data_IF_994155615302
#
_entry.id   IF_994155615302
#
_cell.length_a   1.000
_cell.length_b   1.000
_cell.length_c   1.000
_cell.angle_alpha   90.00
_cell.angle_beta   90.00
_cell.angle_gamma   90.00
#
_symmetry.space_group_name_H-M   'P 1'
#
loop_
_entity.id
_entity.type
_entity.pdbx_description
1 polymer ?
#
# COMPACT_ATOMS: atom_id res chain seq x y z
N UNK A 1 20.25 -11.15 8.23
CA UNK A 1 18.80 -11.37 7.23
C UNK A 1 19.60 -9.76 6.64
N UNK A 2 20.25 -9.84 5.83
CA UNK A 2 20.46 -8.67 4.76
C UNK A 2 19.57 -8.45 3.66
N UNK A 3 18.95 -7.04 3.92
CA UNK A 3 17.86 -6.72 3.10
C UNK A 3 18.57 -6.46 1.65
N UNK A 4 18.20 -7.24 0.89
CA UNK A 4 18.38 -6.70 -0.51
C UNK A 4 17.63 -5.87 -1.46
N UNK A 5 18.01 -4.80 -1.68
CA UNK A 5 17.34 -3.33 -1.84
C UNK A 5 17.56 -3.58 -3.43
N UNK A 6 18.06 -4.69 -3.89
CA UNK A 6 17.32 -4.79 -5.42
C UNK A 6 16.16 -5.56 -5.46
N UNK A 7 16.40 -6.58 -4.73
CA UNK A 7 14.74 -7.42 -4.18
C UNK A 7 13.70 -6.44 -3.98
N UNK A 8 14.09 -5.26 -3.18
CA UNK A 8 13.18 -4.68 -3.02
C UNK A 8 12.31 -3.44 -4.12
N UNK A 9 13.67 -3.20 -4.91
CA UNK A 9 13.14 -2.33 -5.91
C UNK A 9 12.63 -3.00 -7.42
N UNK A 10 13.03 -4.22 -7.61
CA UNK A 10 12.09 -5.61 -8.43
C UNK A 10 10.74 -5.51 -8.14
N UNK A 11 10.67 -5.84 -6.46
CA UNK A 11 9.30 -5.52 -5.85
C UNK A 11 8.51 -4.44 -6.31
N UNK A 12 8.73 -3.30 -6.20
CA UNK A 12 8.23 -1.74 -6.19
C UNK A 12 8.22 -1.76 -7.67
N UNK A 13 8.51 -2.08 -8.62
CA UNK A 13 8.55 -2.01 -10.18
C UNK A 13 7.73 -2.61 -10.23
N UNK A 14 7.47 -4.20 -10.05
CA UNK A 14 6.07 -4.95 -10.54
C UNK A 14 4.62 -4.24 -9.61
N UNK A 15 5.27 -3.46 -8.37
CA UNK A 15 3.49 -2.77 -8.46
C UNK A 15 3.06 -1.92 -9.05
N UNK A 16 3.67 -1.21 -10.36
CA UNK A 16 3.11 -0.74 -11.35
C UNK A 16 2.00 -1.16 -12.20
N UNK A 17 2.07 -2.33 -12.64
CA UNK A 17 1.22 -3.15 -13.35
C UNK A 17 -0.04 -3.84 -12.27
N UNK A 18 0.67 -4.31 -10.80
CA UNK A 18 -0.88 -4.68 -9.74
C UNK A 18 -1.28 -3.37 -9.83
N UNK A 19 -0.98 -2.11 -9.80
CA UNK A 19 -1.90 -0.36 -9.58
C UNK A 19 -2.83 -0.70 -10.87
N UNK A 20 -2.25 -0.76 -12.10
CA UNK A 20 -2.84 -1.02 -13.36
C UNK A 20 -4.12 -2.15 -13.74
N UNK A 21 -4.29 -3.11 -12.92
CA UNK A 21 -4.94 -4.07 -12.89
C UNK A 21 -5.85 -3.87 -11.20
N UNK A 22 -5.28 -3.07 -10.95
CA UNK A 22 -6.55 -2.51 -9.59
C UNK A 22 -7.45 -1.52 -10.20
N UNK A 23 -6.69 -0.78 -10.88
CA UNK A 23 -7.53 0.51 -11.56
C UNK A 23 -8.89 -0.45 -12.93
N UNK A 24 -8.16 -1.50 -13.11
CA UNK A 24 -8.98 -2.07 -14.23
C UNK A 24 -10.83 -2.36 -13.45
N UNK A 25 -9.84 -3.35 -12.16
CA UNK A 25 -11.08 -3.79 -11.66
C UNK A 25 -12.06 -3.05 -10.73
N UNK A 26 -11.49 -2.23 -10.54
CA UNK A 26 -12.13 -0.38 -10.00
C UNK A 26 -12.82 0.03 -10.84
N UNK A 27 -12.42 0.04 -11.87
CA UNK A 27 -13.60 0.89 -13.32
C UNK A 27 -14.71 -0.71 -13.58
N UNK A 28 -14.45 -1.75 -13.32
CA UNK A 28 -15.57 -2.77 -13.65
C UNK A 28 -16.64 -2.61 -12.21
N UNK A 29 -16.05 -2.04 -11.15
CA UNK A 29 -16.90 -2.28 -10.04
C UNK A 29 -18.04 -0.83 -9.65
N UNK A 30 -16.88 -0.13 -10.40
CA UNK A 30 -17.98 1.47 -10.84
C UNK A 30 -19.32 1.43 -11.61
N UNK A 31 -18.91 0.43 -12.99
CA UNK A 31 -20.15 0.16 -14.37
C UNK A 31 -20.98 -1.02 -13.48
N UNK A 32 -20.62 -1.89 -12.28
CA UNK A 32 -21.61 -2.69 -11.88
C UNK A 32 -22.13 -1.89 -11.02
N UNK A 33 -21.91 -1.21 -10.35
CA UNK A 33 -22.80 -0.32 -9.02
C UNK A 33 -23.46 1.04 -10.30
N UNK A 34 -23.22 1.44 -11.15
CA UNK A 34 -23.69 2.35 -12.00
C UNK A 34 -24.85 1.42 -12.04
N UNK A 35 -25.07 0.48 -12.81
CA UNK A 35 -26.17 -0.48 -13.66
C UNK A 35 -27.20 -0.94 -12.38
N UNK A 36 -26.43 -1.56 -11.30
CA UNK A 36 -27.19 -2.34 -9.82
C UNK A 36 -28.04 -0.52 -9.52
N UNK A 37 -27.43 0.46 -9.23
CA UNK A 37 -27.79 1.71 -8.15
C UNK A 37 -29.18 1.29 -8.09
N UNK A 38 -30.55 1.59 -8.85
CA UNK A 38 -31.36 1.64 -8.75
C UNK A 38 -32.64 0.48 -8.09
N UNK A 39 -32.14 -0.90 -8.25
CA UNK A 39 -32.59 -1.90 -7.74
C UNK A 39 -32.10 -2.19 -6.27
N UNK A 40 -30.88 -1.66 -5.89
CA UNK A 40 -30.53 -1.34 -4.82
C UNK A 40 -29.89 -0.69 -4.24
N UNK A 41 -30.65 0.15 -3.91
CA UNK A 41 -29.63 1.59 -3.63
C UNK A 41 -30.21 1.24 -2.58
N UNK A 42 -31.55 0.85 -2.15
CA UNK A 42 -31.41 1.27 -0.54
C UNK A 42 -30.95 -0.08 0.47
N UNK A 43 -30.10 -1.16 0.11
CA UNK A 43 -30.13 -2.19 0.65
C UNK A 43 -28.59 -2.02 1.24
N UNK A 44 -28.26 -2.98 2.79
CA UNK A 44 -27.19 -2.53 3.37
C UNK A 44 -25.53 -3.18 2.61
N UNK A 45 -25.38 -4.12 1.87
CA UNK A 45 -24.86 -4.83 0.94
C UNK A 45 -24.22 -3.77 0.03
N UNK A 46 -25.49 -3.29 -0.82
CA UNK A 46 -25.15 -2.38 -1.76
C UNK A 46 -24.66 -1.03 -1.42
N UNK A 47 -24.73 -0.16 0.08
CA UNK A 47 -24.25 0.88 0.51
C UNK A 47 -22.67 0.61 1.18
N UNK A 48 -22.62 -0.52 1.55
CA UNK A 48 -21.18 -1.56 1.80
C UNK A 48 -20.03 -1.22 0.02
N UNK A 49 -20.58 -1.42 -0.65
CA UNK A 49 -20.29 -1.80 -2.30
C UNK A 49 -19.80 0.11 -2.39
N UNK A 50 -20.76 0.71 -2.26
CA UNK A 50 -21.29 2.13 -2.48
C UNK A 50 -19.59 2.69 -1.52
N UNK A 51 -19.54 2.37 -0.45
CA UNK A 51 -18.36 2.72 0.10
C UNK A 51 -16.91 2.24 -0.39
N UNK A 52 -17.21 1.21 -0.61
CA UNK A 52 -15.57 0.39 -1.41
C UNK A 52 -15.33 1.74 -2.50
N UNK A 53 -16.63 1.90 -3.62
CA UNK A 53 -16.05 2.74 -4.58
C UNK A 53 -16.03 4.06 -3.97
N UNK A 54 -16.73 4.74 -2.45
CA UNK A 54 -16.13 6.15 -2.12
C UNK A 54 -14.45 5.81 -1.58
N UNK A 55 -13.96 5.10 -0.85
CA UNK A 55 -12.65 5.19 -0.58
C UNK A 55 -11.80 5.28 -1.76
N UNK A 56 -11.99 3.96 -2.95
CA UNK A 56 -11.20 4.11 -3.76
C UNK A 56 -10.84 5.58 -5.14
N UNK A 57 -11.96 6.20 -4.69
CA UNK A 57 -12.10 7.76 -5.18
C UNK A 57 -10.11 8.52 -4.75
N UNK A 58 -10.38 8.28 -3.41
CA UNK A 58 -8.74 8.72 -2.89
C UNK A 58 -7.64 8.38 -3.61
N UNK A 59 -7.59 7.29 -3.78
CA UNK A 59 -6.66 6.13 -4.56
C UNK A 59 -6.43 6.79 -5.98
N UNK A 60 -5.35 7.60 -6.45
CA UNK A 60 -6.00 8.31 -7.89
C UNK A 60 -4.28 7.96 -8.38
N UNK A 61 -4.56 7.32 -9.69
CA UNK A 61 -3.80 6.33 -10.09
C UNK A 61 -1.92 6.66 -10.50
N UNK A 62 -2.45 8.36 -11.33
CA UNK A 62 -1.10 9.18 -11.38
C UNK A 62 -0.42 9.56 -10.25
N UNK A 63 -0.82 9.68 -9.20
CA UNK A 63 -0.39 9.92 -7.95
C UNK A 63 0.45 8.86 -7.32
N UNK A 64 -0.18 8.09 -7.33
CA UNK A 64 0.58 6.76 -6.94
C UNK A 64 1.18 6.12 -7.49
N UNK A 65 1.54 6.36 -9.25
CA UNK A 65 2.78 5.63 -9.60
C UNK A 65 3.65 6.47 -9.63
N UNK A 66 3.22 8.76 -9.74
CA UNK A 66 4.42 9.63 -8.64
C UNK A 66 5.20 8.97 -7.73
N UNK A 67 4.53 8.58 -6.73
CA UNK A 67 5.02 8.15 -5.18
C UNK A 67 5.94 6.46 -5.34
N UNK A 68 5.31 5.66 -6.53
CA UNK A 68 6.46 4.60 -6.75
C UNK A 68 7.36 4.80 -7.61
N UNK A 69 7.79 6.14 -8.47
CA UNK A 69 8.73 6.28 -8.85
C UNK A 69 9.39 6.70 -7.94
N UNK A 70 9.04 7.83 -6.57
CA UNK A 70 9.98 8.72 -5.92
C UNK A 70 10.76 7.69 -5.09
N UNK A 71 10.08 6.33 -4.51
CA UNK A 71 10.41 5.34 -3.75
C UNK A 71 11.32 4.76 -4.72
N UNK A 72 11.65 4.06 -5.46
CA UNK A 72 12.43 3.74 -6.21
C UNK A 72 13.81 4.79 -6.54
N UNK A 73 13.36 6.23 -6.81
CA UNK A 73 14.92 6.80 -6.36
C UNK A 73 14.89 7.30 -5.24
N UNK A 74 14.80 6.84 -4.53
CA UNK A 74 15.07 7.25 -3.04
C UNK A 74 15.71 5.30 -2.70
N UNK A 75 15.37 4.75 -2.97
CA UNK A 75 15.88 3.22 -2.33
C UNK A 75 17.01 3.27 -3.34
N UNK A 76 17.72 3.77 -4.97
CA UNK A 76 18.75 3.86 -5.67
C UNK A 76 19.73 4.81 -4.89
N UNK A 77 19.15 6.03 -4.40
CA UNK A 77 20.24 6.71 -3.43
C UNK A 77 20.81 6.36 -2.89
N UNK A 78 20.34 5.40 -1.63
CA UNK A 78 20.26 4.62 -0.50
C UNK A 78 21.32 3.15 -0.43
N UNK A 79 21.41 2.84 -2.25
CA UNK A 79 22.22 2.06 -2.43
C UNK A 79 23.78 2.35 -2.16
N UNK A 80 24.74 1.85 -2.23
CA UNK A 80 26.52 1.53 -2.45
C UNK A 80 26.95 1.61 -3.94
N UNK A 81 26.76 2.49 -4.30
CA UNK A 81 26.65 2.46 -6.07
C UNK A 81 28.01 1.41 -6.40
N UNK A 82 29.44 2.11 -5.60
CA UNK A 82 30.74 2.04 -6.35
C UNK A 82 31.31 0.38 -5.20
N UNK A 83 31.95 -0.11 -5.78
CA UNK A 83 32.13 -1.53 -4.72
C UNK A 83 33.57 -1.30 -4.20
N UNK A 84 33.69 -0.07 -4.19
CA UNK A 84 35.12 0.90 -3.19
C UNK A 84 34.39 1.52 -2.17
N UNK A 85 33.06 1.36 -2.18
CA UNK A 85 32.73 2.37 -1.25
C UNK A 85 31.95 1.43 0.06
N UNK A 86 32.02 1.82 1.20
CA UNK A 86 31.01 1.15 2.19
C UNK A 86 29.97 1.54 2.61
N UNK A 87 29.61 2.81 2.68
CA UNK A 87 28.39 3.46 2.68
C UNK A 87 28.19 4.82 1.27
N UNK A 88 27.04 5.21 1.85
CA UNK A 88 26.91 6.49 0.75
C UNK A 88 27.08 7.62 1.45
N UNK A 89 28.05 8.20 0.68
CA UNK A 89 28.57 9.39 0.97
C UNK A 89 27.34 10.31 2.45
N UNK A 90 27.93 11.14 3.10
CA UNK A 90 27.43 11.99 4.62
C UNK A 90 26.62 13.02 3.28
N UNK A 91 27.93 13.42 2.22
CA UNK A 91 27.05 14.72 2.06
C UNK A 91 25.53 14.41 0.86
N UNK A 92 25.61 13.64 0.05
CA UNK A 92 24.43 13.10 0.08
C UNK A 92 22.71 12.76 0.69
N UNK A 93 23.40 12.28 1.70
CA UNK A 93 22.19 11.94 3.18
C UNK A 93 21.79 13.04 3.80
N UNK A 94 22.89 14.13 4.21
CA UNK A 94 22.64 15.45 4.65
C UNK A 94 22.23 16.46 3.90
N UNK A 95 21.89 16.49 2.07
CA UNK A 95 21.56 17.72 1.49
C UNK A 95 20.18 17.71 1.95
N UNK A 96 19.33 19.16 1.62
CA UNK A 96 18.38 18.88 1.84
C UNK A 96 17.48 18.72 1.22
N UNK A 97 17.46 18.42 -0.30
CA UNK A 97 16.63 17.94 -0.95
C UNK A 97 16.53 16.38 -0.88
N UNK A 98 17.15 15.69 -0.52
CA UNK A 98 17.33 14.51 -0.73
C UNK A 98 16.56 13.81 1.42
N UNK A 99 16.50 14.83 1.92
CA UNK A 99 16.13 14.45 3.32
C UNK A 99 15.00 15.16 3.17
N UNK A 100 14.08 16.10 2.42
CA UNK A 100 13.19 16.22 2.20
C UNK A 100 11.97 15.33 1.41
N UNK A 101 12.52 14.90 0.21
CA UNK A 101 12.58 13.69 -0.65
C UNK A 101 11.78 12.17 0.44
N UNK A 102 13.34 12.05 1.26
CA UNK A 102 12.73 10.64 2.06
C UNK A 102 11.88 11.07 3.15
N UNK A 103 11.69 11.98 3.72
CA UNK A 103 10.22 12.38 4.42
C UNK A 103 8.84 12.87 3.46
N UNK A 104 8.92 13.71 2.87
CA UNK A 104 7.95 13.26 1.63
C UNK A 104 7.21 11.63 1.27
N UNK A 105 8.40 10.89 0.84
CA UNK A 105 8.39 9.52 0.73
C UNK A 105 7.33 8.66 1.37
N UNK A 106 8.24 8.67 3.02
CA UNK A 106 7.86 7.89 4.02
C UNK A 106 6.34 8.60 4.45
N UNK A 107 5.80 10.11 4.37
CA UNK A 107 4.71 9.89 4.68
C UNK A 107 3.83 9.74 3.41
N UNK A 108 3.92 10.06 2.53
CA UNK A 108 3.37 9.40 1.46
C UNK A 108 2.71 7.52 1.86
N UNK A 109 3.81 7.12 1.67
CA UNK A 109 4.08 5.64 2.36
C UNK A 109 2.90 5.55 3.47
N UNK A 110 3.38 6.08 4.38
CA UNK A 110 2.06 6.07 5.58
C UNK A 110 0.75 6.10 5.37
N UNK A 111 0.29 6.98 4.99
CA UNK A 111 -1.17 7.64 4.12
C UNK A 111 -1.36 6.49 2.87
N UNK A 112 -0.83 6.36 2.07
CA UNK A 112 -1.24 4.74 1.18
C UNK A 112 -1.83 3.66 2.04
N UNK A 113 -0.65 3.24 2.93
CA UNK A 113 -0.88 2.12 3.42
C UNK A 113 -2.04 2.09 4.54
N UNK A 114 -2.11 3.22 5.11
CA UNK A 114 -3.93 3.33 6.23
C UNK A 114 -5.00 3.02 4.86
N UNK A 115 -4.80 4.05 4.18
CA UNK A 115 -6.00 3.94 2.76
C UNK A 115 -5.87 3.02 2.29
N UNK A 116 -5.35 1.42 2.46
CA UNK A 116 -5.46 0.28 1.69
C UNK A 116 -5.74 -0.46 2.69
N UNK A 117 -5.68 -0.37 4.16
CA UNK A 117 -5.93 -1.30 4.90
C UNK A 117 -7.60 -1.03 5.27
N UNK A 118 -8.20 0.59 5.36
CA UNK A 118 -9.52 1.07 5.43
C UNK A 118 -10.16 0.32 4.17
N UNK A 119 -9.47 0.17 2.51
CA UNK A 119 -10.24 0.10 2.06
C UNK A 119 -10.70 -1.44 1.57
N UNK A 120 -9.54 -2.21 2.07
CA UNK A 120 -9.61 -4.04 2.29
C UNK A 120 -10.52 -4.30 3.54
N UNK A 121 -11.05 -3.70 4.39
CA UNK A 121 -12.04 -4.01 5.40
C UNK A 121 -13.51 -3.62 5.03
N UNK A 122 -13.53 -2.35 4.21
CA UNK A 122 -14.57 -2.26 3.50
C UNK A 122 -14.84 -3.20 2.40
N UNK A 123 -13.96 -3.70 1.78
CA UNK A 123 -13.94 -4.76 0.68
C UNK A 123 -14.60 -6.18 1.32
N UNK A 124 -13.66 -6.52 2.45
CA UNK A 124 -14.50 -7.54 3.55
C UNK A 124 -15.62 -7.58 3.91
N UNK A 125 -15.96 -6.61 4.52
CA UNK A 125 -17.49 -6.23 4.22
C UNK A 125 -18.73 -6.24 3.95
N UNK A 126 -18.48 -5.19 2.39
CA UNK A 126 -19.14 -5.59 1.32
C UNK A 126 -19.24 -6.96 1.00
N UNK A 127 -18.01 -7.88 0.72
CA UNK A 127 -18.10 -9.53 0.55
C UNK A 127 -18.86 -10.32 1.56
N UNK A 128 -18.79 -10.39 2.65
CA UNK A 128 -19.74 -10.70 3.51
C UNK A 128 -21.04 -10.74 3.61
N UNK A 129 -21.13 -9.47 3.56
CA UNK A 129 -22.60 -9.10 3.22
C UNK A 129 -23.53 -9.53 2.20
N UNK A 130 -22.67 -9.85 0.41
CA UNK A 130 -23.14 -10.05 -0.65
C UNK A 130 -22.96 -11.85 -0.41
N UNK A 131 -21.99 -12.34 0.39
CA UNK A 131 -21.92 -14.01 0.63
C UNK A 131 -23.29 -14.37 1.81
N UNK A 132 -24.09 -13.50 2.23
CA UNK A 132 -25.25 -13.79 3.10
C UNK A 132 -26.57 -13.41 1.83
N UNK A 133 -26.48 -12.81 0.66
CA UNK A 133 -27.61 -12.89 -0.27
C UNK A 133 -27.27 -13.84 -0.78
N UNK A 134 -26.10 -14.44 -1.62
CA UNK A 134 -25.42 -15.54 -2.36
C UNK A 134 -26.26 -16.67 -1.84
N UNK A 135 -26.03 -16.83 -0.21
CA UNK A 135 -26.15 -17.82 0.68
C UNK A 135 -28.45 -18.19 0.28
N UNK A 136 -28.81 -16.56 0.52
CA UNK A 136 -30.62 -16.77 0.24
C UNK A 136 -30.92 -16.57 -1.51
N UNK A 137 -29.44 -16.85 -1.93
CA UNK A 137 -29.89 -17.50 -3.97
C UNK A 137 -30.97 -16.25 -4.50
N UNK A 138 -30.45 -14.79 -3.80
CA UNK A 138 -30.85 -13.60 -4.16
C UNK A 138 -29.96 -13.20 -5.13
N UNK A 139 -30.32 -12.84 -6.06
CA UNK A 139 -29.95 -11.67 -7.55
C UNK A 139 -28.56 -12.74 -7.66
N UNK A 140 -28.38 -14.09 -7.90
CA UNK A 140 -27.08 -14.63 -7.92
C UNK A 140 -26.41 -14.20 -9.18
N UNK A 141 -26.46 -14.14 -10.05
CA UNK A 141 -25.66 -13.53 -11.15
C UNK A 141 -24.37 -11.86 -10.48
N UNK A 142 -25.25 -11.27 -9.77
CA UNK A 142 -24.91 -9.88 -9.27
C UNK A 142 -23.98 -10.50 -8.11
N UNK A 143 -24.74 -11.08 -7.13
CA UNK A 143 -23.66 -11.79 -6.23
C UNK A 143 -22.34 -12.67 -6.40
N UNK A 144 -22.26 -13.44 -7.46
CA UNK A 144 -21.27 -14.05 -8.23
C UNK A 144 -20.05 -13.39 -8.54
N UNK A 145 -20.86 -12.32 -9.52
CA UNK A 145 -19.61 -11.47 -10.02
C UNK A 145 -19.15 -10.48 -9.00
N UNK A 146 -19.78 -9.89 -8.49
CA UNK A 146 -19.87 -8.82 -7.44
C UNK A 146 -18.79 -9.24 -6.25
N UNK A 147 -18.94 -10.50 -5.83
CA UNK A 147 -17.91 -11.26 -4.52
C UNK A 147 -16.47 -11.58 -5.45
N UNK A 148 -17.17 -12.03 -6.74
CA UNK A 148 -15.84 -12.93 -7.45
C UNK A 148 -14.57 -11.20 -7.54
N UNK A 149 -15.27 -10.18 -7.69
CA UNK A 149 -14.24 -8.46 -8.24
C UNK A 149 -14.05 -8.73 -6.87
N UNK A 150 -14.72 -8.41 -5.75
CA UNK A 150 -14.21 -7.95 -4.60
C UNK A 150 -13.16 -9.08 -4.25
N UNK A 151 -12.98 -10.32 -3.81
CA UNK A 151 -11.90 -11.13 -3.98
C UNK A 151 -10.26 -10.45 -4.79
N UNK A 152 -10.81 -10.37 -5.97
CA UNK A 152 -9.47 -9.94 -6.90
C UNK A 152 -8.73 -8.47 -6.68
N UNK A 153 -9.90 -7.47 -6.36
CA UNK A 153 -9.65 -6.36 -5.44
C UNK A 153 -9.26 -6.38 -4.08
N UNK A 154 -9.18 -7.15 -3.10
CA UNK A 154 -8.81 -7.30 -2.16
C UNK A 154 -7.19 -7.97 -2.68
N UNK A 155 -7.06 -9.42 -3.37
CA UNK A 155 -6.00 -9.35 -3.64
C UNK A 155 -4.84 -8.50 -3.90
N UNK A 156 -5.49 -7.71 -4.87
CA UNK A 156 -4.51 -6.81 -5.33
C UNK A 156 -4.01 -6.01 -4.28
N UNK A 157 -5.26 -5.09 -3.18
CA UNK A 157 -4.72 -4.50 -2.59
C UNK A 157 -3.49 -5.40 -1.19
N UNK A 158 -4.37 -6.32 -0.94
CA UNK A 158 -3.18 -7.42 -0.01
C UNK A 158 -1.44 -7.77 -0.70
N UNK A 159 -0.95 -7.18 -2.02
CA UNK A 159 -0.33 -7.33 -2.39
C UNK A 159 0.83 -6.20 -2.72
N UNK A 160 -0.14 -5.03 -2.91
CA UNK A 160 0.63 -3.50 -3.03
C UNK A 160 0.73 -3.13 -1.17
N UNK A 161 -0.04 -3.75 -0.48
CA UNK A 161 0.15 -3.33 1.09
C UNK A 161 1.44 -3.77 1.56
N UNK A 162 1.80 -4.69 1.10
CA UNK A 162 2.65 -6.07 1.62
C UNK A 162 4.27 -4.94 0.47
N UNK A 163 4.16 -4.70 -0.49
CA UNK A 163 5.20 -4.31 -1.07
C UNK A 163 5.28 -2.87 -0.13
N UNK A 164 4.87 -2.02 -0.03
CA UNK A 164 4.58 -0.83 0.21
C UNK A 164 5.17 -0.82 1.74
N UNK A 165 4.71 -1.42 2.26
CA UNK A 165 5.02 -1.68 3.73
C UNK A 165 6.27 -2.36 3.51
N UNK A 166 6.83 -3.06 2.82
CA UNK A 166 8.48 -4.02 3.00
C UNK A 166 9.44 -2.56 2.25
N UNK A 167 8.92 -1.71 1.18
CA UNK A 167 8.98 -0.62 0.91
C UNK A 167 9.90 0.76 2.02
N UNK A 168 8.27 0.92 2.79
CA UNK A 168 8.99 1.87 4.25
C UNK A 168 9.95 1.36 4.99
N UNK A 169 9.78 -0.28 5.48
CA UNK A 169 10.59 -0.68 5.98
C UNK A 169 12.30 -0.41 5.73
N UNK A 170 11.98 -0.90 4.41
CA UNK A 170 13.46 -1.07 3.87
C UNK A 170 14.36 0.60 3.62
N UNK A 171 13.68 1.64 3.32
CA UNK A 171 13.59 2.88 3.43
C UNK A 171 14.01 3.45 4.46
N UNK A 172 13.66 2.70 5.70
CA UNK A 172 13.88 3.23 6.70
C UNK A 172 15.14 2.96 7.32
N UNK A 173 15.15 1.43 7.46
CA UNK A 173 16.41 0.83 8.04
C UNK A 173 17.76 1.08 7.48
N UNK A 174 17.48 1.49 5.62
CA UNK A 174 18.21 1.35 4.90
C UNK A 174 18.96 3.07 5.42
N UNK A 175 18.35 3.79 5.04
CA UNK A 175 18.87 5.35 5.93
C UNK A 175 19.06 5.49 6.97
N UNK A 176 19.04 4.85 8.40
CA UNK A 176 19.34 5.15 9.39
C UNK A 176 20.98 4.03 9.01
N UNK A 177 20.52 2.88 8.75
CA UNK A 177 22.18 2.12 8.56
C UNK A 177 23.19 3.12 7.97
N UNK A 178 22.81 3.63 6.37
CA UNK A 178 23.94 4.23 5.87
C UNK A 178 24.08 5.65 6.48
N UNK A 179 23.16 6.18 7.37
CA UNK A 179 23.38 7.28 8.10
C UNK A 179 24.51 6.92 9.40
N UNK A 180 23.77 5.63 9.83
CA UNK A 180 25.10 5.59 10.92
C UNK A 180 26.42 5.43 10.46
N UNK A 181 26.45 5.05 9.53
CA UNK A 181 27.75 4.47 9.12
C UNK A 181 28.70 5.49 8.28
N UNK A 182 27.90 6.93 7.64
CA UNK A 182 28.54 8.06 7.57
C UNK A 182 28.78 9.05 8.74
N UNK A 183 27.95 8.92 9.16
CA UNK A 183 28.24 10.11 10.84
C UNK A 183 27.17 9.47 11.70
N UNK A 184 27.91 8.74 12.89
CA UNK A 184 27.17 8.25 14.25
C UNK A 184 26.52 9.18 15.41
N UNK A 185 27.28 10.53 14.97
CA UNK A 185 26.59 11.30 16.08
C UNK A 185 24.95 11.63 15.32
N UNK A 186 25.17 11.68 14.28
CA UNK A 186 23.48 12.50 13.72
C UNK A 186 22.73 11.11 13.66
N UNK A 187 22.85 9.55 13.99
CA UNK A 187 22.14 8.65 13.85
C UNK A 187 20.65 8.53 14.98
N UNK A 188 21.19 9.34 15.71
CA UNK A 188 20.28 9.37 17.33
C UNK A 188 19.12 10.49 16.64
N UNK A 189 19.23 11.51 15.57
CA UNK A 189 18.49 12.49 15.43
C UNK A 189 17.63 11.91 14.17
N UNK A 190 18.09 11.15 13.32
CA UNK A 190 17.45 10.64 12.23
C UNK A 190 16.63 9.20 12.75
N UNK A 191 16.88 8.54 13.74
CA UNK A 191 16.12 7.64 14.65
C UNK A 191 14.84 8.21 15.45
N UNK A 192 14.91 9.30 15.81
CA UNK A 192 13.93 10.19 16.23
C UNK A 192 13.10 10.07 15.36
N UNK A 193 13.29 11.04 13.79
CA UNK A 193 12.93 11.24 12.67
C UNK A 193 11.79 10.42 12.44
N UNK A 194 12.54 9.15 12.28
CA UNK A 194 12.34 7.96 11.97
C UNK A 194 11.01 7.21 12.95
N UNK A 195 11.17 7.37 14.12
CA UNK A 195 9.69 7.14 14.61
C UNK A 195 8.85 7.95 14.55
N UNK A 196 8.76 8.78 14.08
CA UNK A 196 7.44 9.67 13.72
C UNK A 196 6.52 9.05 12.81
N UNK A 197 7.62 8.43 11.56
CA UNK A 197 7.00 7.53 10.44
C UNK A 197 6.35 6.14 10.77
N UNK A 198 6.44 5.91 12.09
CA UNK A 198 6.06 4.59 12.60
C UNK A 198 4.57 4.18 11.95
N UNK A 199 4.81 2.81 11.46
CA UNK A 199 3.42 2.10 11.25
C UNK A 199 2.32 2.00 12.17
N UNK A 200 1.23 2.49 11.88
CA UNK A 200 -0.11 2.59 13.03
C UNK A 200 -0.51 1.11 13.83
N UNK A 201 -0.77 0.46 14.73
CA UNK A 201 -0.83 -0.70 14.92
C UNK A 201 -1.81 -1.65 14.49
N UNK A 202 -2.99 -1.01 13.76
CA UNK A 202 -3.72 -1.73 12.89
C UNK A 202 -3.30 -2.22 12.19
N UNK A 203 -2.51 -1.54 10.80
CA UNK A 203 -1.69 -2.25 10.15
C UNK A 203 -1.22 -2.92 10.09
N UNK A 204 -0.16 -3.09 10.98
CA UNK A 204 0.73 -4.16 12.08
C UNK A 204 -0.15 -5.40 12.30
N UNK A 205 -1.74 -5.28 12.47
CA UNK A 205 -2.41 -6.72 12.79
C UNK A 205 -2.18 -7.21 11.83
N UNK A 206 -2.81 -6.43 10.53
CA UNK A 206 -3.23 -6.61 9.02
C UNK A 206 -2.06 -7.15 8.50
N UNK A 207 -0.93 -7.29 8.88
CA UNK A 207 -0.01 -8.02 8.30
C UNK A 207 0.05 -9.12 8.62
N UNK A 208 0.29 -9.66 9.76
CA UNK A 208 -0.20 -10.29 10.60
C UNK A 208 -0.95 -11.50 10.37
N UNK A 209 -0.61 -12.44 9.21
CA UNK A 209 -1.97 -13.65 8.56
C UNK A 209 -2.27 -14.12 9.53
N UNK A 210 -1.74 -14.41 10.51
CA UNK A 210 -1.67 -16.00 11.75
C UNK A 210 -3.31 -15.05 12.40
N UNK A 211 -3.34 -13.90 12.52
CA UNK A 211 -4.74 -13.68 13.39
C UNK A 211 -6.07 -13.51 12.26
N UNK A 212 -5.84 -13.68 11.03
CA UNK A 212 -6.97 -13.53 9.80
C UNK A 212 -7.81 -14.94 9.97
N UNK A 213 -7.54 -15.91 10.56
CA UNK A 213 -7.86 -17.56 10.48
C UNK A 213 -9.09 -17.83 11.53
N UNK A 214 -8.65 -16.92 12.38
CA UNK A 214 -9.45 -16.70 13.81
C UNK A 214 -10.75 -15.87 13.55
N UNK A 215 -11.56 -15.71 12.66
CA UNK A 215 -12.86 -15.03 12.35
C UNK A 215 -13.43 -15.26 11.61
#
# INVERSE_FOLDING_TARGET
>A
MEMDLDEVNGHIESCVEAMDALHAELNVLRKIIYKNTNQHRRANYFQYLVHVKRLHRAVKPDKTKHTIKSILQVLDALKVKDASMHHVSWKVLCSGDFKTKVDSVLRQLVALIETYVDAMEAEKKAYIALGMQYAMTFFMPFCVVTTSLLGRLYTLHQTLLVRFTEAHHAITLAYLAQSTLANPLYASTIATQLASYRLPPHVVVRLDLSQSLDN
#
